data_IF_506479017157
#
_entry.id   IF_506479017157
#
_cell.length_a   1.000
_cell.length_b   1.000
_cell.length_c   1.000
_cell.angle_alpha   90.00
_cell.angle_beta   90.00
_cell.angle_gamma   90.00
#
_symmetry.space_group_name_H-M   'P 1'
#
loop_
_entity.id
_entity.type
_entity.pdbx_description
1 polymer ?
#
# COMPACT_ATOMS: atom_id res chain seq x y z
N UNK A 1 -4.42 -7.85 31.02
CA UNK A 1 -5.44 -8.59 29.45
C UNK A 1 -6.28 -8.10 28.68
N UNK A 2 -6.73 -7.13 29.41
CA UNK A 2 -7.72 -6.13 28.30
C UNK A 2 -7.14 -5.39 26.73
N UNK A 3 -5.71 -4.82 27.30
CA UNK A 3 -4.76 -4.27 26.36
C UNK A 3 -4.57 -5.28 25.18
N UNK A 4 -4.16 -6.23 25.48
CA UNK A 4 -3.82 -7.80 24.43
C UNK A 4 -5.26 -7.99 23.32
N UNK A 5 -6.18 -7.30 24.02
CA UNK A 5 -7.31 -8.04 23.21
C UNK A 5 -7.91 -7.30 22.12
N UNK A 6 -7.69 -5.44 22.66
CA UNK A 6 -7.92 -4.40 22.14
C UNK A 6 -6.65 -4.25 21.02
N UNK A 7 -5.56 -4.18 21.21
CA UNK A 7 -4.68 -4.51 20.31
C UNK A 7 -4.81 -5.26 19.24
N UNK A 8 -5.36 -6.76 19.73
CA UNK A 8 -5.71 -7.52 18.63
C UNK A 8 -7.08 -7.34 17.80
N UNK A 9 -8.10 -6.41 18.29
CA UNK A 9 -8.94 -6.09 17.67
C UNK A 9 -8.58 -4.83 16.73
N UNK A 10 -7.95 -3.85 17.04
CA UNK A 10 -7.42 -2.75 16.23
C UNK A 10 -7.00 -3.33 14.75
N UNK A 11 -5.46 -4.48 15.25
CA UNK A 11 -5.01 -5.08 14.60
C UNK A 11 -6.14 -5.63 13.08
N UNK A 12 -6.97 -6.53 13.29
CA UNK A 12 -8.67 -7.05 13.02
C UNK A 12 -9.15 -5.83 11.37
N UNK A 13 -8.66 -4.25 12.36
CA UNK A 13 -9.30 -3.31 11.84
C UNK A 13 -8.76 -3.05 10.29
N UNK A 14 -7.32 -3.01 10.58
CA UNK A 14 -6.36 -2.34 9.60
C UNK A 14 -6.02 -3.49 8.66
N UNK A 15 -5.42 -5.34 9.29
CA UNK A 15 -5.30 -6.07 8.59
C UNK A 15 -6.20 -6.59 8.02
N UNK A 16 -7.27 -6.45 6.86
CA UNK A 16 -8.11 -7.27 6.41
C UNK A 16 -8.42 -8.84 6.63
N UNK A 17 -6.93 -9.13 5.91
CA UNK A 17 -6.45 -10.68 6.28
C UNK A 17 -4.58 -10.92 6.18
N UNK A 18 -4.72 -12.04 7.17
CA UNK A 18 -3.61 -12.23 8.00
C UNK A 18 -3.30 -14.16 7.18
N UNK A 19 -2.20 -14.40 6.13
CA UNK A 19 -2.26 -15.42 5.98
C UNK A 19 -0.78 -15.93 6.51
N UNK A 20 -0.64 -17.58 6.68
CA UNK A 20 0.55 -17.97 6.19
C UNK A 20 0.69 -19.37 5.08
N UNK A 21 1.70 -19.06 4.75
CA UNK A 21 1.95 -20.04 3.40
C UNK A 21 3.11 -20.56 3.68
N UNK A 22 3.61 -21.82 3.40
CA UNK A 22 5.44 -21.94 3.32
C UNK A 22 6.17 -21.73 4.36
N UNK A 23 5.70 -21.29 5.60
CA UNK A 23 6.25 -20.52 6.41
C UNK A 23 6.77 -19.47 6.05
N UNK A 24 5.58 -18.47 5.58
CA UNK A 24 5.95 -17.39 5.11
C UNK A 24 4.64 -16.81 5.84
N UNK A 25 5.08 -15.37 6.58
CA UNK A 25 3.55 -14.58 6.66
C UNK A 25 3.34 -13.01 5.50
N UNK A 26 1.78 -13.83 5.51
CA UNK A 26 1.57 -12.68 4.34
C UNK A 26 0.39 -11.53 5.06
N UNK A 27 0.61 -9.97 5.40
CA UNK A 27 -0.56 -9.46 5.57
C UNK A 27 -1.18 -8.92 4.56
N UNK A 28 -2.48 -8.62 4.57
CA UNK A 28 -3.16 -7.88 3.40
C UNK A 28 -4.39 -6.87 4.31
N UNK A 29 -3.97 -5.56 4.01
CA UNK A 29 -4.31 -4.37 4.57
C UNK A 29 -5.60 -4.65 4.16
N UNK A 30 -6.28 -3.57 4.66
CA UNK A 30 -8.09 -3.29 4.31
C UNK A 30 -7.67 -2.62 2.56
N UNK A 31 -8.66 -1.85 2.35
CA UNK A 31 -8.62 -1.01 1.08
C UNK A 31 -8.38 0.22 1.22
N UNK A 32 -7.21 0.89 1.15
CA UNK A 32 -7.46 2.67 0.85
C UNK A 32 -6.73 3.42 -0.33
N UNK A 33 -7.30 4.54 -0.40
CA UNK A 33 -7.66 5.43 -1.26
C UNK A 33 -6.18 5.56 -2.15
N UNK A 34 -4.61 6.17 -1.48
CA UNK A 34 -3.56 6.41 -1.54
C UNK A 34 -2.64 6.51 -0.19
N UNK A 35 -1.46 6.09 -0.21
CA UNK A 35 -0.13 6.30 1.06
C UNK A 35 -0.40 7.89 0.87
N UNK A 36 -0.84 8.82 2.20
CA UNK A 36 -0.69 10.27 2.61
C UNK A 36 0.42 10.74 3.00
N UNK A 37 0.98 10.03 3.85
CA UNK A 37 2.50 10.19 4.02
C UNK A 37 3.50 8.96 4.53
N UNK A 38 4.58 9.34 4.46
CA UNK A 38 5.69 8.20 5.47
C UNK A 38 7.05 8.92 5.86
N UNK A 39 7.59 8.37 6.85
CA UNK A 39 8.72 9.04 7.58
C UNK A 39 9.92 7.47 7.85
N UNK A 40 11.07 7.44 7.67
CA UNK A 40 11.75 6.78 7.90
C UNK A 40 12.50 7.11 9.40
N UNK A 41 11.94 6.44 10.39
CA UNK A 41 12.41 6.14 11.92
C UNK A 41 13.65 5.26 12.23
N UNK A 42 14.60 5.56 12.01
CA UNK A 42 15.61 4.14 11.49
C UNK A 42 16.77 4.09 13.42
N UNK A 43 16.26 5.66 13.88
CA UNK A 43 17.04 5.17 15.29
C UNK A 43 15.64 4.59 16.10
N UNK A 44 14.44 4.24 15.82
CA UNK A 44 12.98 3.89 16.55
C UNK A 44 12.66 2.38 15.63
N UNK A 45 14.00 1.97 14.91
CA UNK A 45 13.94 0.44 13.83
C UNK A 45 12.73 0.89 12.76
N UNK A 46 12.06 1.85 12.69
CA UNK A 46 10.61 2.17 12.15
C UNK A 46 10.66 2.71 10.95
N UNK A 47 9.89 2.19 9.79
CA UNK A 47 9.03 2.99 8.81
C UNK A 47 7.71 3.09 8.87
N UNK A 48 7.76 4.29 9.04
CA UNK A 48 6.10 4.81 9.12
C UNK A 48 5.46 4.67 7.77
N UNK A 49 3.96 4.94 7.54
CA UNK A 49 3.45 4.33 6.87
C UNK A 49 1.94 5.10 7.10
N UNK A 50 1.64 6.36 6.40
CA UNK A 50 -0.24 6.71 6.53
C UNK A 50 -0.87 6.79 5.39
N UNK A 51 -1.98 5.96 5.68
CA UNK A 51 -3.04 5.53 4.16
C UNK A 51 -4.03 6.27 4.63
N UNK A 52 -4.73 7.12 3.37
CA UNK A 52 -5.68 7.80 3.31
C UNK A 52 -7.06 6.97 3.71
N UNK A 53 -7.81 7.33 4.33
CA UNK A 53 -9.12 6.46 3.99
C UNK A 53 -9.78 6.28 2.69
N UNK A 54 -10.65 5.29 2.19
CA UNK A 54 -11.59 5.22 1.27
C UNK A 54 -12.63 5.73 1.21
N UNK A 55 -13.23 5.57 2.10
CA UNK A 55 -14.59 6.09 2.36
C UNK A 55 -15.03 7.83 3.22
N UNK A 56 -13.59 8.12 3.76
CA UNK A 56 -13.29 9.23 4.59
C UNK A 56 -11.97 9.88 4.19
N UNK A 57 -12.33 10.94 3.40
CA UNK A 57 -11.05 11.55 2.87
C UNK A 57 -10.13 12.26 3.92
N UNK A 58 -10.75 12.68 5.11
CA UNK A 58 -10.22 13.04 6.65
C UNK A 58 -9.32 12.37 7.74
N UNK A 59 -10.04 10.64 7.24
CA UNK A 59 -9.94 9.64 8.29
C UNK A 59 -8.25 9.07 7.67
N UNK A 60 -7.32 9.11 8.21
CA UNK A 60 -5.79 8.41 8.16
C UNK A 60 -5.70 7.50 9.00
N UNK A 61 -5.42 6.03 8.51
CA UNK A 61 -4.76 5.17 8.86
C UNK A 61 -2.71 4.78 9.29
N UNK A 62 -2.60 4.39 9.72
CA UNK A 62 -1.46 3.81 9.50
C UNK A 62 -0.59 2.71 10.04
N UNK A 63 0.48 2.28 9.54
CA UNK A 63 1.21 1.22 10.05
C UNK A 63 2.76 1.36 9.59
N UNK A 64 3.83 0.38 10.96
CA UNK A 64 4.83 0.62 10.51
C UNK A 64 5.07 -0.54 9.71
N UNK A 65 6.25 -0.64 8.86
CA UNK A 65 7.29 -1.82 8.56
C UNK A 65 8.43 -1.53 9.57
N UNK A 66 8.93 -2.47 10.07
CA UNK A 66 9.79 -2.91 11.53
C UNK A 66 11.33 -3.20 10.87
N UNK A 67 12.33 -2.56 11.65
CA UNK A 67 13.44 -3.34 11.42
C UNK A 67 13.96 -5.01 11.45
N UNK A 68 14.46 -5.53 10.15
CA UNK A 68 14.17 -6.95 10.02
C UNK A 68 15.25 -8.13 11.56
N UNK A 69 14.45 -8.86 12.08
CA UNK A 69 14.70 -9.82 13.14
C UNK A 69 16.06 -10.71 12.61
N UNK A 70 16.77 -11.26 13.00
CA UNK A 70 18.07 -12.25 12.52
C UNK A 70 17.24 -13.11 11.71
N UNK A 71 18.08 -13.33 10.66
CA UNK A 71 17.33 -14.05 9.57
C UNK A 71 16.45 -14.01 9.02
N UNK A 72 15.31 -13.11 8.72
CA UNK A 72 14.74 -11.94 7.50
C UNK A 72 15.88 -11.29 7.18
N UNK A 73 15.08 -10.86 5.88
CA UNK A 73 15.63 -10.22 4.79
C UNK A 73 14.35 -9.32 3.98
N UNK A 74 14.90 -8.56 3.86
CA UNK A 74 14.34 -7.41 2.38
C UNK A 74 14.35 -7.82 0.97
N UNK A 75 13.78 -8.08 0.63
CA UNK A 75 13.87 -8.15 -0.90
C UNK A 75 13.51 -7.60 -2.01
N UNK A 76 12.38 -6.67 -1.43
CA UNK A 76 11.95 -5.41 -2.45
C UNK A 76 10.45 -4.94 -2.26
N UNK A 77 10.28 -4.24 -3.24
CA UNK A 77 8.74 -3.74 -3.62
C UNK A 77 8.36 -4.47 -4.43
N UNK A 78 7.32 -4.56 -4.83
CA UNK A 78 6.43 -5.28 -5.84
C UNK A 78 5.34 -4.38 -6.20
N UNK A 79 4.66 -4.21 -7.33
CA UNK A 79 3.23 -3.82 -7.52
C UNK A 79 2.71 -5.55 -8.11
N UNK A 80 0.96 -5.14 -7.96
CA UNK A 80 0.21 -5.98 -8.77
C UNK A 80 -1.22 -5.67 -8.51
N UNK A 81 -2.00 -6.50 -8.93
CA UNK A 81 -3.46 -6.41 -9.13
C UNK A 81 -3.78 -8.07 -8.70
N UNK A 82 -5.17 -7.59 -7.87
CA UNK A 82 -5.71 -9.04 -8.01
C UNK A 82 -7.64 -8.48 -8.00
N UNK A 83 -8.08 -9.61 -8.57
CA UNK A 83 -9.10 -9.44 -8.26
C UNK A 83 -10.43 -9.45 -6.90
N UNK A 84 -11.03 -8.92 -7.00
CA UNK A 84 -12.24 -8.90 -5.77
C UNK A 84 -12.75 -10.13 -5.30
N UNK A 85 -13.28 -10.70 -4.56
CA UNK A 85 -14.52 -11.99 -4.67
C UNK A 85 -15.81 -11.53 -4.69
N UNK A 86 -15.90 -10.33 -4.25
CA UNK A 86 -17.06 -9.62 -4.14
C UNK A 86 -17.10 -8.23 -4.61
N UNK A 87 -17.42 -6.82 -5.89
CA UNK A 87 -16.92 -5.59 -5.83
C UNK A 87 -17.33 -4.85 -4.73
N UNK A 88 -16.03 -4.34 -4.44
CA UNK A 88 -15.62 -3.47 -3.39
C UNK A 88 -16.63 -2.07 -3.62
N UNK A 89 -18.00 -1.71 -2.88
CA UNK A 89 -18.98 -0.38 -3.22
C UNK A 89 -18.38 0.57 -2.40
N UNK A 90 -18.23 1.60 -2.89
CA UNK A 90 -17.95 3.17 -2.57
C UNK A 90 -19.22 4.06 -2.94
N UNK A 91 -19.66 4.46 -1.58
CA UNK A 91 -20.88 5.35 -1.96
C UNK A 91 -20.06 7.11 -1.90
N UNK A 92 -20.25 7.99 -2.98
CA UNK A 92 -19.86 9.57 -2.55
C UNK A 92 -20.68 10.68 -3.03
N UNK A 93 -20.71 11.51 -2.87
CA UNK A 93 -21.36 12.98 -3.30
C UNK A 93 -20.49 13.63 -4.14
N UNK A 94 -21.17 13.71 -5.09
CA UNK A 94 -20.17 14.77 -6.59
C UNK A 94 -21.35 15.95 -6.74
N UNK A 95 -21.04 17.10 -6.52
CA UNK A 95 -22.24 17.92 -6.52
C UNK A 95 -23.67 17.73 -6.35
N UNK A 96 -23.62 17.15 -4.78
CA UNK A 96 -24.57 17.03 -3.60
C UNK A 96 -25.46 15.63 -4.17
N UNK A 97 -25.04 14.83 -5.70
CA UNK A 97 -25.74 14.01 -6.54
C UNK A 97 -24.99 12.64 -5.61
N UNK A 98 -25.53 11.53 -5.40
CA UNK A 98 -24.78 10.32 -4.85
C UNK A 98 -24.79 9.80 -5.55
N UNK A 99 -23.39 8.77 -5.92
CA UNK A 99 -23.15 8.46 -6.49
C UNK A 99 -22.05 7.17 -6.17
N UNK A 100 -21.94 6.06 -7.04
CA UNK A 100 -21.89 4.65 -6.32
C UNK A 100 -20.48 4.40 -7.38
N UNK A 101 -19.21 3.78 -6.71
CA UNK A 101 -18.24 2.96 -7.30
C UNK A 101 -18.23 1.43 -7.20
N UNK A 102 -18.42 0.89 -8.00
CA UNK A 102 -17.63 -0.53 -7.97
C UNK A 102 -16.64 -1.09 -8.40
N UNK A 103 -15.51 -1.10 -7.68
CA UNK A 103 -14.76 -1.61 -7.80
C UNK A 103 -14.41 -3.49 -7.77
N UNK A 104 -13.60 -3.71 -8.66
CA UNK A 104 -13.48 -5.67 -8.92
C UNK A 104 -12.28 -5.74 -8.58
N UNK A 105 -11.47 -4.76 -9.09
CA UNK A 105 -10.17 -5.23 -9.00
C UNK A 105 -9.04 -4.15 -8.16
N UNK A 106 -8.23 -4.66 -7.79
CA UNK A 106 -7.77 -3.62 -6.80
C UNK A 106 -6.35 -3.68 -6.80
N UNK A 107 -5.17 -2.80 -6.79
CA UNK A 107 -4.24 -2.62 -6.59
C UNK A 107 -2.96 -2.64 -5.27
N UNK A 108 -2.05 -3.39 -5.39
CA UNK A 108 -1.08 -3.43 -4.26
C UNK A 108 0.39 -3.45 -4.44
N UNK A 109 0.61 -2.28 -3.60
CA UNK A 109 2.43 -2.47 -3.47
C UNK A 109 2.13 -3.76 -2.28
N UNK A 110 3.35 -4.06 -2.72
CA UNK A 110 4.15 -5.46 -1.83
C UNK A 110 5.70 -5.01 -1.42
N UNK A 111 5.66 -5.31 0.05
CA UNK A 111 6.54 -5.15 0.63
C UNK A 111 7.36 -6.53 0.86
N UNK A 112 8.42 -6.88 -0.10
CA UNK A 112 8.53 -8.59 -0.10
C UNK A 112 9.51 -8.13 1.06
N UNK A 113 9.50 -9.70 2.05
CA UNK A 113 10.60 -9.91 2.98
C UNK A 113 11.21 -11.72 2.76
N UNK A 114 11.99 -12.38 3.08
CA UNK A 114 12.24 -13.49 3.00
C UNK A 114 11.13 -14.57 3.54
N UNK A 115 10.86 -14.08 5.01
CA UNK A 115 10.15 -14.75 5.89
C UNK A 115 8.49 -13.94 5.59
N UNK A 116 8.19 -13.41 4.93
CA UNK A 116 6.60 -12.51 4.59
C UNK A 116 6.94 -11.59 3.72
N UNK A 117 5.26 -10.94 3.31
CA UNK A 117 5.25 -9.98 3.14
C UNK A 117 3.83 -8.75 3.78
N UNK A 118 4.09 -7.86 3.33
CA UNK A 118 3.00 -6.89 3.54
C UNK A 118 2.33 -6.38 2.07
N UNK A 119 0.51 -6.64 1.98
CA UNK A 119 0.24 -6.04 0.71
C UNK A 119 -0.64 -4.65 1.11
N UNK A 120 -0.04 -3.74 0.85
CA UNK A 120 -1.07 -2.37 1.32
C UNK A 120 -1.69 -2.63 -0.55
N UNK A 121 -3.44 -2.25 -0.17
CA UNK A 121 -4.53 -1.95 -1.07
C UNK A 121 -4.86 -0.81 -1.33
N UNK A 122 -3.97 -0.02 -2.59
CA UNK A 122 -4.42 1.14 -3.10
C UNK A 122 -5.09 1.26 -4.52
N UNK A 123 -6.42 2.14 -4.06
CA UNK A 123 -7.50 2.34 -5.25
C UNK A 123 -6.43 3.68 -6.41
N UNK A 124 -5.62 4.55 -5.95
CA UNK A 124 -5.14 5.30 -6.38
C UNK A 124 -4.06 4.81 -7.55
N UNK A 125 -3.55 3.73 -7.23
CA UNK A 125 -2.47 3.26 -8.05
C UNK A 125 -3.18 2.86 -9.70
N UNK A 126 -4.31 2.43 -9.69
CA UNK A 126 -4.85 2.33 -11.06
C UNK A 126 -4.78 3.71 -11.65
N UNK A 127 -4.52 4.53 -11.11
CA UNK A 127 -4.52 6.08 -12.23
C UNK A 127 -3.28 5.96 -13.02
N UNK A 128 -2.14 5.62 -12.22
CA UNK A 128 -1.05 5.60 -12.77
C UNK A 128 -0.78 4.24 -14.28
N UNK A 129 -1.66 3.66 -13.97
CA UNK A 129 -1.85 2.53 -15.64
C UNK A 129 -2.87 3.12 -16.52
N UNK A 130 -3.15 4.07 -16.52
CA UNK A 130 -4.05 4.67 -17.56
C UNK A 130 -3.06 5.93 -18.14
N UNK A 131 -2.76 5.77 -19.54
CA UNK A 131 -2.42 6.59 -20.35
C UNK A 131 -2.79 8.09 -20.57
N UNK A 132 -4.12 7.63 -20.62
CA UNK A 132 -5.03 9.40 -20.57
C UNK A 132 -4.76 10.39 -19.40
N UNK A 133 -4.40 9.46 -18.19
CA UNK A 133 -3.92 10.23 -16.93
C UNK A 133 -2.82 11.40 -17.00
N UNK A 134 -1.74 10.62 -17.70
CA UNK A 134 0.10 11.44 -17.40
C UNK A 134 -0.22 13.22 -17.40
N UNK A 135 -0.99 13.63 -17.95
CA UNK A 135 -1.24 14.78 -18.22
C UNK A 135 -2.18 15.58 -17.14
N UNK A 136 -2.74 14.58 -16.21
CA UNK A 136 -3.25 15.88 -14.92
C UNK A 136 -2.29 15.18 -14.08
N UNK A 137 -2.27 16.46 -13.42
CA UNK A 137 -1.59 16.84 -11.87
C UNK A 137 -1.40 15.92 -10.57
N UNK A 138 -2.47 15.22 -10.60
CA UNK A 138 -2.99 14.39 -9.55
C UNK A 138 -1.83 12.96 -10.13
N UNK A 139 -1.54 12.34 -10.89
CA UNK A 139 -1.23 12.01 -11.67
C UNK A 139 0.34 11.47 -11.27
N UNK A 140 1.14 13.09 -12.12
CA UNK A 140 2.29 13.41 -11.48
C UNK A 140 2.84 13.07 -9.93
N UNK A 141 1.87 14.40 -9.22
CA UNK A 141 1.97 14.32 -7.55
C UNK A 141 1.73 12.76 -7.39
N UNK A 142 0.91 11.48 -7.64
CA UNK A 142 1.04 10.00 -6.94
C UNK A 142 2.09 9.05 -7.39
N UNK A 143 2.76 9.43 -8.80
CA UNK A 143 4.00 9.02 -9.09
C UNK A 143 5.15 9.29 -8.36
N UNK A 144 5.37 10.50 -8.49
CA UNK A 144 6.51 11.02 -7.72
C UNK A 144 6.73 10.80 -6.12
N UNK A 145 5.58 10.77 -5.74
CA UNK A 145 5.32 10.45 -4.37
C UNK A 145 5.42 8.83 -3.95
N UNK A 146 5.16 8.11 -4.82
CA UNK A 146 5.63 6.60 -4.90
C UNK A 146 6.96 6.15 -5.15
N UNK A 147 7.71 6.93 -6.32
CA UNK A 147 9.36 6.92 -6.37
C UNK A 147 9.95 7.51 -5.36
N UNK A 148 9.48 8.61 -4.41
CA UNK A 148 9.85 8.68 -3.30
C UNK A 148 10.29 8.03 -1.87
N UNK A 149 8.66 7.18 -1.54
CA UNK A 149 8.55 5.88 -0.90
C UNK A 149 9.53 4.95 -1.39
N UNK A 150 9.68 4.47 -2.29
CA UNK A 150 10.54 3.41 -2.77
C UNK A 150 11.91 3.85 -2.25
N UNK A 151 12.29 4.86 -2.98
CA UNK A 151 13.94 5.71 -2.39
C UNK A 151 13.53 5.41 -1.02
N UNK A 152 13.24 6.25 -0.23
CA UNK A 152 13.41 5.98 1.49
C UNK A 152 13.16 4.67 2.06
N UNK A 153 12.14 3.39 1.19
CA UNK A 153 12.20 2.22 1.97
C UNK A 153 13.29 1.20 1.92
N UNK A 154 13.58 1.67 0.58
CA UNK A 154 15.17 1.02 0.00
C UNK A 154 16.25 1.37 0.84
N UNK A 155 16.35 2.73 1.06
CA UNK A 155 17.29 3.11 2.03
C UNK A 155 17.27 2.57 3.47
N UNK A 156 16.03 2.71 3.79
CA UNK A 156 15.54 2.37 5.67
C UNK A 156 16.05 0.80 5.57
N UNK A 157 16.32 -0.19 4.38
CA UNK A 157 16.86 -1.30 4.59
C UNK A 157 17.95 -1.58 3.77
N UNK A 158 19.24 -0.58 3.78
CA UNK A 158 20.25 -0.84 3.51
C UNK A 158 20.40 -1.31 2.04
N UNK A 159 19.11 -0.99 0.71
CA UNK A 159 19.09 -1.66 -0.18
C UNK A 159 19.57 -0.49 -1.47
N UNK A 160 20.42 -0.86 -2.35
CA UNK A 160 20.22 0.22 -3.74
C UNK A 160 18.61 0.19 -4.25
N UNK A 161 17.87 1.59 -4.26
CA UNK A 161 17.23 1.80 -5.39
C UNK A 161 17.51 1.91 -6.97
N UNK A 162 16.69 0.87 -7.71
CA UNK A 162 16.97 0.66 -9.11
C UNK A 162 15.51 1.34 -9.83
N UNK A 163 15.73 2.58 -10.51
CA UNK A 163 14.87 2.70 -11.08
C UNK A 163 14.27 2.26 -12.39
N UNK A 164 14.95 1.27 -12.87
CA UNK A 164 14.57 -0.05 -14.13
C UNK A 164 13.74 -0.78 -12.98
N UNK A 165 13.50 -1.08 -12.00
CA UNK A 165 13.01 -2.05 -11.03
C UNK A 165 11.49 -1.17 -10.60
N UNK A 166 10.52 -1.85 -9.62
CA UNK A 166 9.59 -1.13 -8.97
C UNK A 166 8.43 -0.81 -10.04
N UNK A 167 8.01 0.59 -9.48
CA UNK A 167 6.64 1.40 -10.05
C UNK A 167 6.82 1.54 -11.25
N UNK A 168 8.09 2.21 -12.34
CA UNK A 168 8.34 2.82 -13.50
C UNK A 168 7.90 1.20 -14.21
N UNK A 169 8.57 0.56 -13.73
CA UNK A 169 8.38 -0.80 -14.85
C UNK A 169 7.33 -1.52 -14.57
N UNK A 170 6.70 -1.49 -13.60
CA UNK A 170 5.49 -2.00 -13.64
C UNK A 170 4.13 -1.60 -14.46
N UNK A 171 4.72 0.21 -14.04
CA UNK A 171 3.47 1.12 -15.13
C UNK A 171 3.86 0.69 -16.42
N UNK A 172 5.10 0.22 -16.99
CA UNK A 172 5.68 0.19 -18.27
C UNK A 172 4.95 -0.80 -18.99
N UNK A 173 4.88 -2.34 -18.20
CA UNK A 173 4.23 -3.53 -18.74
C UNK A 173 2.95 -3.28 -18.21
N UNK A 174 2.56 -2.41 -17.88
CA UNK A 174 0.72 -2.77 -17.55
C UNK A 174 -0.59 -1.44 -17.76
N UNK A 175 0.61 -1.08 -18.36
CA UNK A 175 -0.29 0.63 -19.37
C UNK A 175 -1.05 0.59 -20.12
N UNK A 176 -1.84 0.97 -20.43
CA UNK A 176 -3.24 0.54 -21.44
C UNK A 176 -3.85 2.08 -21.59
#
# INVERSE_FOLDING_TARGET
MARKSELNQERKKFFKKIEEKNYKKMYHTKIFSMINNFEARPNKGKFWLCFRNVFDPNKYESLHLFHMRQGDKFIGIYYGFTKLPKPFIINYKENEVKKTSRIIKIYYIEFRFKKGSVFCYLRSLHTLLKSKNKERMFYNSLLDRTLRLEREVHQFYGKEYLENRGILRWIKENQR
#
